data_IF_124466940199
#
_entry.id   IF_124466940199
#
_cell.length_a   1.000
_cell.length_b   1.000
_cell.length_c   1.000
_cell.angle_alpha   90.00
_cell.angle_beta   90.00
_cell.angle_gamma   90.00
#
_symmetry.space_group_name_H-M   'P 1'
#
loop_
_entity.id
_entity.type
_entity.pdbx_description
1 polymer ?
#
# COMPACT_ATOMS: atom_id res chain seq x y z
N UNK A 1 -16.77 2.46 19.38
CA UNK A 1 -18.10 2.46 19.47
C UNK A 1 -18.71 2.23 18.26
N UNK A 2 -19.59 0.45 18.54
CA UNK A 2 -19.72 -0.10 16.93
C UNK A 2 -21.05 0.63 16.36
N UNK A 3 -20.79 0.99 15.31
CA UNK A 3 -22.36 2.21 14.47
C UNK A 3 -23.38 1.30 14.98
N UNK A 4 -23.76 0.05 14.22
CA UNK A 4 -24.96 -0.89 14.85
C UNK A 4 -25.86 -0.50 16.29
N UNK A 5 -24.60 -0.46 17.43
CA UNK A 5 -25.37 -0.09 18.95
C UNK A 5 -25.59 1.13 18.51
N UNK A 6 -25.43 2.34 18.18
CA UNK A 6 -25.77 3.64 18.24
C UNK A 6 -26.82 3.86 17.20
N UNK A 7 -27.20 2.95 16.41
CA UNK A 7 -28.43 2.78 15.53
C UNK A 7 -29.79 1.82 15.55
N UNK A 8 -29.07 0.76 16.80
CA UNK A 8 -29.92 0.28 17.17
C UNK A 8 -31.01 0.72 18.14
N UNK A 9 -30.52 1.72 19.04
CA UNK A 9 -31.26 2.69 19.48
C UNK A 9 -32.11 4.12 18.70
N UNK A 10 -31.41 4.49 17.78
CA UNK A 10 -32.44 5.04 17.01
C UNK A 10 -33.63 4.10 16.39
N UNK A 11 -33.60 3.29 15.92
CA UNK A 11 -34.43 2.18 15.03
C UNK A 11 -35.29 2.13 16.06
N UNK A 12 -35.61 1.57 17.40
CA UNK A 12 -36.56 1.95 18.44
C UNK A 12 -37.32 3.36 18.76
N UNK A 13 -36.51 4.41 18.75
CA UNK A 13 -37.10 5.50 18.49
C UNK A 13 -37.01 6.67 17.71
N UNK A 14 -36.99 6.63 16.57
CA UNK A 14 -36.27 7.28 15.02
C UNK A 14 -37.25 8.93 15.30
N UNK A 15 -37.86 9.24 16.07
CA UNK A 15 -38.23 10.67 16.09
C UNK A 15 -37.70 11.06 17.60
N UNK A 16 -36.97 10.71 18.23
CA UNK A 16 -35.93 11.03 18.92
C UNK A 16 -35.51 11.86 19.08
N UNK A 17 -35.06 12.82 19.55
CA UNK A 17 -34.03 14.50 19.05
C UNK A 17 -33.23 13.56 20.13
N UNK A 18 -32.84 12.93 20.97
CA UNK A 18 -31.59 12.82 22.08
C UNK A 18 -30.75 11.50 21.19
N UNK A 19 -31.80 10.83 20.49
CA UNK A 19 -31.12 9.68 19.69
C UNK A 19 -30.46 10.40 18.54
N UNK A 20 -30.86 10.85 18.18
CA UNK A 20 -30.55 11.42 16.99
C UNK A 20 -29.43 12.38 17.05
N UNK A 21 -29.20 13.10 18.18
CA UNK A 21 -27.82 14.03 19.04
C UNK A 21 -26.37 12.84 19.25
N UNK A 22 -27.51 11.91 19.68
CA UNK A 22 -26.19 10.75 19.74
C UNK A 22 -25.50 10.04 18.57
N UNK A 23 -26.53 10.18 17.59
CA UNK A 23 -25.77 9.71 16.21
C UNK A 23 -25.07 11.10 15.60
N UNK A 24 -25.30 11.90 15.58
CA UNK A 24 -24.09 13.03 15.24
C UNK A 24 -23.07 13.28 15.78
N UNK A 25 -23.45 13.11 17.45
CA UNK A 25 -22.04 13.04 18.35
C UNK A 25 -20.95 11.63 17.87
N UNK A 26 -21.69 10.77 17.35
CA UNK A 26 -20.82 9.52 17.21
C UNK A 26 -20.45 10.26 15.60
N UNK A 27 -21.29 10.49 14.84
CA UNK A 27 -20.51 10.76 13.45
C UNK A 27 -19.54 12.07 13.60
N UNK A 28 -19.60 12.99 14.32
CA UNK A 28 -18.74 13.72 14.67
C UNK A 28 -17.22 13.53 15.27
N UNK A 29 -17.36 12.28 15.89
CA UNK A 29 -15.87 11.09 16.60
C UNK A 29 -15.01 10.69 15.53
N UNK A 30 -16.49 10.12 14.61
CA UNK A 30 -15.47 9.31 13.47
C UNK A 30 -15.07 10.23 12.03
N UNK A 31 -15.71 11.37 11.67
CA UNK A 31 -15.13 12.05 11.15
C UNK A 31 -13.40 12.13 10.92
N UNK A 32 -12.87 12.80 12.09
CA UNK A 32 -11.27 13.12 12.30
C UNK A 32 -10.40 11.72 12.22
N UNK A 33 -10.92 10.58 12.04
CA UNK A 33 -10.50 9.23 11.89
C UNK A 33 -10.52 9.20 10.51
N UNK A 34 -11.19 9.63 9.93
CA UNK A 34 -10.44 9.40 8.17
C UNK A 34 -11.09 8.08 7.84
N UNK A 35 -12.54 7.17 8.15
CA UNK A 35 -12.11 5.76 7.55
C UNK A 35 -13.64 6.02 6.67
N UNK A 36 -13.37 6.06 5.54
CA UNK A 36 -14.18 6.29 4.74
C UNK A 36 -15.64 5.30 4.74
N UNK A 37 -15.15 3.78 5.04
CA UNK A 37 -16.00 2.62 5.37
C UNK A 37 -17.19 2.89 6.28
N UNK A 38 -16.84 3.06 7.64
CA UNK A 38 -17.46 3.54 8.82
C UNK A 38 -18.54 4.55 8.12
N UNK A 39 -18.34 5.64 7.41
CA UNK A 39 -18.87 6.73 7.17
C UNK A 39 -20.31 5.98 5.79
N UNK A 40 -19.51 5.10 4.96
CA UNK A 40 -20.68 4.77 4.36
C UNK A 40 -21.77 3.80 4.67
N UNK A 41 -21.03 2.87 6.01
CA UNK A 41 -21.93 2.23 7.22
C UNK A 41 -22.82 2.98 7.39
N UNK A 42 -22.67 4.61 8.07
CA UNK A 42 -23.44 5.11 8.73
C UNK A 42 -24.63 6.08 8.27
N UNK A 43 -23.70 6.56 6.92
CA UNK A 43 -25.01 6.67 5.90
C UNK A 43 -25.98 5.91 5.67
N UNK A 44 -25.79 4.28 5.13
CA UNK A 44 -26.57 3.61 5.06
C UNK A 44 -27.37 2.94 6.48
N UNK A 45 -26.75 2.99 7.48
CA UNK A 45 -27.80 2.87 8.70
C UNK A 45 -28.55 3.73 9.06
N UNK A 46 -28.44 5.20 8.63
CA UNK A 46 -29.18 6.40 9.06
C UNK A 46 -30.29 6.68 7.61
N UNK A 47 -29.89 6.37 6.45
CA UNK A 47 -30.80 6.07 5.59
C UNK A 47 -31.72 5.20 5.14
N UNK A 48 -31.73 4.15 6.15
CA UNK A 48 -32.55 2.85 6.43
C UNK A 48 -33.84 3.36 7.31
N UNK A 49 -33.61 4.23 8.43
CA UNK A 49 -33.93 4.60 9.44
C UNK A 49 -35.58 5.58 8.78
N UNK A 50 -36.97 4.99 8.89
CA UNK A 50 -37.88 5.60 8.37
C UNK A 50 -38.12 7.00 9.54
N UNK A 51 -38.50 8.30 8.69
CA UNK A 51 -38.62 9.26 9.52
C UNK A 51 -40.24 9.54 9.11
N UNK A 52 -40.76 10.63 10.03
CA UNK A 52 -42.27 11.20 9.31
C UNK A 52 -41.46 12.42 7.96
N UNK A 53 -42.53 12.50 7.29
CA UNK A 53 -42.35 13.01 6.42
C UNK A 53 -42.50 15.10 6.88
N UNK A 54 -41.62 15.72 7.02
CA UNK A 54 -41.70 16.91 7.24
C UNK A 54 -41.19 17.66 8.85
N UNK A 55 -41.46 15.92 9.64
CA UNK A 55 -40.98 15.85 10.84
C UNK A 55 -38.95 16.51 11.15
N UNK A 56 -38.95 17.49 12.27
CA UNK A 56 -37.86 17.59 12.77
C UNK A 56 -36.65 16.93 12.55
N UNK A 57 -36.83 15.65 13.13
CA UNK A 57 -35.90 14.22 12.85
C UNK A 57 -35.74 13.74 11.37
N UNK A 58 -36.66 13.98 10.26
CA UNK A 58 -35.88 13.92 9.00
C UNK A 58 -35.42 14.78 8.72
N UNK A 59 -35.77 15.89 8.27
CA UNK A 59 -34.69 17.47 8.43
C UNK A 59 -33.52 16.99 9.10
N UNK A 60 -33.41 16.99 10.40
CA UNK A 60 -32.13 16.75 10.99
C UNK A 60 -31.20 15.61 10.73
N UNK A 61 -31.83 14.06 10.11
CA UNK A 61 -31.01 13.15 9.57
C UNK A 61 -30.97 13.38 8.05
N UNK A 62 -31.53 14.02 6.98
CA UNK A 62 -30.55 14.44 6.24
C UNK A 62 -29.76 15.40 6.01
N UNK A 63 -30.06 16.41 7.27
CA UNK A 63 -28.38 17.45 7.18
C UNK A 63 -27.18 16.44 7.55
N UNK A 64 -27.95 15.61 8.41
CA UNK A 64 -26.50 14.64 8.80
C UNK A 64 -25.88 13.75 7.66
N UNK A 65 -26.55 13.46 6.69
CA UNK A 65 -26.76 12.53 5.61
C UNK A 65 -25.97 13.42 4.57
N UNK A 66 -26.23 14.96 4.39
CA UNK A 66 -25.42 15.98 3.38
C UNK A 66 -23.72 16.01 3.76
N UNK A 67 -23.73 16.29 5.66
CA UNK A 67 -22.34 16.48 5.95
C UNK A 67 -21.85 14.92 6.14
N UNK A 68 -22.25 14.27 6.28
CA UNK A 68 -21.01 12.64 5.80
C UNK A 68 -20.91 12.98 4.30
N UNK A 69 -22.11 12.55 3.53
CA UNK A 69 -21.17 12.84 1.67
C UNK A 69 -20.46 14.00 1.50
N UNK A 70 -20.45 15.21 1.96
CA UNK A 70 -19.16 16.02 1.56
C UNK A 70 -18.57 15.69 2.68
N UNK A 71 -18.31 14.94 3.71
CA UNK A 71 -17.22 15.27 4.08
C UNK A 71 -16.56 13.43 3.34
N UNK A 72 -17.25 12.53 3.16
CA UNK A 72 -17.13 11.56 2.02
C UNK A 72 -15.93 11.90 1.00
N UNK A 73 -16.73 13.17 0.26
CA UNK A 73 -15.85 13.47 -1.27
C UNK A 73 -14.57 14.52 -0.59
N UNK A 74 -14.34 15.50 0.40
CA UNK A 74 -13.56 15.53 0.41
C UNK A 74 -12.44 14.65 1.20
N UNK A 75 -13.03 13.62 1.66
CA UNK A 75 -11.57 12.77 2.19
C UNK A 75 -11.30 11.64 0.40
N UNK A 76 -12.09 11.75 -0.53
CA UNK A 76 -11.65 11.05 -1.49
C UNK A 76 -10.87 12.28 -2.45
N UNK A 77 -11.01 13.41 -2.41
CA UNK A 77 -9.68 14.53 -2.69
C UNK A 77 -8.81 14.72 -2.05
N UNK A 78 -9.03 14.17 -0.86
CA UNK A 78 -7.85 14.03 -0.37
C UNK A 78 -6.56 13.04 -0.47
N UNK A 79 -7.19 11.81 -0.53
CA UNK A 79 -6.83 10.82 -0.94
C UNK A 79 -6.01 10.59 -2.56
N UNK A 80 -6.87 10.88 -3.26
CA UNK A 80 -6.21 11.43 -4.98
C UNK A 80 -5.54 12.48 -4.73
N UNK A 81 -5.49 13.22 -3.68
CA UNK A 81 -4.49 14.33 -3.98
C UNK A 81 -2.94 13.83 -3.32
N UNK A 82 -3.48 12.85 -2.39
CA UNK A 82 -2.36 12.34 -2.09
C UNK A 82 -1.36 11.42 -2.46
N UNK A 83 -2.19 10.72 -3.29
CA UNK A 83 -2.19 9.95 -4.51
C UNK A 83 -1.55 10.55 -5.63
N UNK A 84 -1.74 11.67 -6.02
CA UNK A 84 -1.11 12.57 -7.31
C UNK A 84 0.23 13.04 -6.67
N UNK A 85 0.23 13.00 -5.17
CA UNK A 85 1.48 13.61 -5.06
C UNK A 85 2.26 12.63 -5.00
N UNK A 86 2.23 11.19 -4.45
CA UNK A 86 2.23 10.07 -4.65
C UNK A 86 3.09 10.25 -5.91
N UNK A 87 2.29 9.99 -7.00
CA UNK A 87 2.80 10.37 -8.59
C UNK A 87 3.71 11.05 -9.27
N UNK A 88 3.58 12.77 -8.33
CA UNK A 88 4.24 13.25 -8.87
C UNK A 88 5.85 13.49 -8.36
N UNK A 89 5.84 12.47 -7.26
CA UNK A 89 7.28 12.34 -6.60
C UNK A 89 8.13 11.52 -7.97
N UNK A 90 6.93 10.95 -9.07
CA UNK A 90 7.87 10.10 -9.76
C UNK A 90 8.91 11.41 -10.89
N UNK A 91 10.10 11.19 -10.74
CA UNK A 91 11.15 11.88 -11.02
C UNK A 91 10.91 12.72 -12.31
N UNK A 92 10.27 11.68 -13.58
CA UNK A 92 10.15 12.73 -14.44
C UNK A 92 8.37 13.53 -14.79
N UNK A 93 7.79 13.54 -13.47
CA UNK A 93 6.54 14.15 -13.33
C UNK A 93 7.09 15.52 -12.95
N UNK A 94 7.85 15.08 -11.69
CA UNK A 94 8.24 16.51 -10.51
C UNK A 94 9.17 17.62 -12.27
N UNK A 95 10.08 16.77 -12.90
CA UNK A 95 11.14 17.48 -13.68
C UNK A 95 9.88 18.60 -14.74
N UNK A 96 8.57 18.13 -15.24
CA UNK A 96 8.25 18.98 -16.15
C UNK A 96 7.27 19.77 -15.07
N UNK A 97 6.78 19.30 -14.08
CA UNK A 97 6.36 20.18 -13.16
C UNK A 97 7.22 21.56 -12.67
N UNK A 98 8.12 21.11 -12.26
CA UNK A 98 8.96 22.39 -11.82
C UNK A 98 9.82 23.13 -12.74
N UNK A 99 9.81 22.77 -13.85
CA UNK A 99 9.86 23.57 -15.37
C UNK A 99 8.71 24.66 -15.91
N UNK A 100 7.45 24.11 -15.53
CA UNK A 100 5.98 24.34 -15.37
C UNK A 100 6.22 25.65 -14.72
N UNK A 101 6.88 25.79 -13.69
CA UNK A 101 6.55 26.51 -12.59
C UNK A 101 6.87 28.17 -12.65
N UNK A 102 7.85 27.94 -13.91
CA UNK A 102 8.65 29.06 -14.26
C UNK A 102 7.91 30.21 -15.41
N UNK A 103 6.69 29.11 -15.88
CA UNK A 103 5.59 29.60 -17.32
C UNK A 103 4.98 28.72 -18.38
N UNK A 104 4.44 28.85 -18.79
CA UNK A 104 4.01 27.89 -20.23
C UNK A 104 5.36 28.02 -20.70
N UNK A 105 4.98 26.44 -21.12
CA UNK A 105 6.29 25.97 -22.61
C UNK A 105 5.35 24.87 -23.47
N UNK A 106 6.66 25.16 -24.58
CA UNK A 106 5.88 24.08 -25.58
C UNK A 106 6.23 22.48 -25.29
N UNK A 107 5.40 21.56 -25.52
CA UNK A 107 6.76 19.60 -25.27
C UNK A 107 8.17 20.36 -26.38
N UNK A 108 8.43 20.99 -26.96
CA UNK A 108 9.91 21.24 -27.46
C UNK A 108 10.97 21.82 -26.86
N UNK A 109 10.18 22.72 -25.80
CA UNK A 109 10.87 23.43 -24.69
C UNK A 109 11.41 22.58 -23.75
N UNK A 110 10.30 22.20 -23.31
CA UNK A 110 10.16 21.08 -22.06
C UNK A 110 11.19 19.58 -22.37
N UNK A 111 11.64 19.03 -24.13
CA UNK A 111 12.28 17.65 -24.03
C UNK A 111 13.58 18.37 -24.87
N UNK A 112 13.66 19.95 -25.00
CA UNK A 112 15.41 20.51 -24.83
C UNK A 112 15.59 20.46 -23.54
N UNK A 113 14.87 21.16 -22.40
CA UNK A 113 15.38 21.30 -21.15
C UNK A 113 15.63 20.25 -20.37
N UNK A 114 15.03 19.13 -20.80
CA UNK A 114 14.93 17.90 -20.19
C UNK A 114 16.11 16.80 -20.84
N UNK A 115 16.68 17.00 -21.89
CA UNK A 115 17.55 16.10 -22.84
C UNK A 115 16.84 14.82 -23.26
N UNK A 116 15.37 14.95 -23.46
CA UNK A 116 14.49 13.86 -23.59
C UNK A 116 14.02 14.16 -24.84
N UNK A 117 13.31 12.79 -25.38
CA UNK A 117 13.14 13.13 -26.73
C UNK A 117 11.72 13.68 -26.84
N UNK A 118 11.09 14.26 -27.77
CA UNK A 118 9.64 15.37 -27.60
C UNK A 118 8.59 14.30 -27.76
N UNK A 119 8.21 12.82 -28.24
CA UNK A 119 7.16 12.26 -27.83
C UNK A 119 7.35 11.68 -26.40
N UNK A 120 8.21 11.25 -25.88
CA UNK A 120 8.62 10.79 -24.06
C UNK A 120 7.74 12.26 -23.27
N UNK A 121 8.13 13.50 -23.42
CA UNK A 121 7.45 14.49 -23.22
C UNK A 121 5.81 14.74 -23.19
N UNK A 122 5.88 14.58 -24.43
CA UNK A 122 4.52 14.52 -24.94
C UNK A 122 3.48 13.46 -24.38
N UNK A 123 4.01 12.05 -24.24
CA UNK A 123 3.44 11.23 -23.04
C UNK A 123 3.13 11.51 -21.58
N UNK A 124 4.60 12.09 -20.87
CA UNK A 124 4.76 12.61 -19.51
C UNK A 124 3.18 13.75 -20.16
N UNK A 125 3.53 14.92 -20.45
CA UNK A 125 2.41 15.73 -20.73
C UNK A 125 0.57 15.43 -20.36
N UNK A 126 0.98 13.97 -21.45
CA UNK A 126 -0.81 13.32 -21.43
C UNK A 126 -1.37 13.27 -20.32
N UNK A 127 -0.28 12.05 -19.35
CA UNK A 127 -0.82 12.22 -18.40
C UNK A 127 -0.97 12.25 -17.12
N UNK A 128 0.12 13.77 -17.01
CA UNK A 128 -0.17 14.91 -15.85
C UNK A 128 -1.60 15.94 -16.39
N UNK A 129 -1.97 15.79 -17.63
CA UNK A 129 -3.23 16.24 -17.75
C UNK A 129 -4.41 15.61 -17.47
N UNK A 130 -3.85 14.04 -17.92
CA UNK A 130 -5.23 13.26 -17.33
C UNK A 130 -5.14 13.36 -15.75
N UNK A 131 -4.17 13.54 -14.95
CA UNK A 131 -4.27 13.85 -13.95
C UNK A 131 -4.46 15.51 -13.00
N UNK A 132 -5.31 16.52 -14.10
CA UNK A 132 -5.36 17.75 -13.99
C UNK A 132 -4.44 18.88 -13.35
N UNK A 133 -2.99 18.18 -13.20
CA UNK A 133 -2.02 18.84 -12.55
C UNK A 133 -1.72 19.83 -13.76
N UNK A 134 -1.98 19.74 -15.08
CA UNK A 134 -0.86 20.10 -16.73
C UNK A 134 -2.20 20.66 -17.06
N UNK A 135 -2.75 22.18 -17.90
CA UNK A 135 -3.98 22.06 -18.94
C UNK A 135 -2.89 22.35 -19.93
N UNK A 136 -3.44 22.32 -21.37
CA UNK A 136 -2.75 22.91 -22.49
C UNK A 136 -4.04 24.18 -22.74
N UNK A 137 -3.59 25.65 -23.44
CA UNK A 137 -4.29 26.22 -24.12
C UNK A 137 -4.24 26.53 -25.54
N UNK A 138 -4.86 26.64 -25.97
CA UNK A 138 -4.63 27.36 -27.91
C UNK A 138 -4.31 28.75 -27.69
N UNK A 139 -2.95 29.23 -28.46
CA UNK A 139 -2.52 30.47 -28.74
C UNK A 139 -3.22 31.14 -29.91
N UNK A 140 -4.08 32.47 -29.88
CA UNK A 140 -5.26 32.47 -31.05
C UNK A 140 -3.93 32.61 -32.25
N UNK A 141 -3.15 33.41 -32.67
CA UNK A 141 -2.25 33.40 -33.12
C UNK A 141 -1.69 32.34 -34.21
N UNK A 142 -1.53 31.12 -33.84
CA UNK A 142 -1.17 30.29 -34.52
C UNK A 142 -1.79 28.91 -34.70
N UNK A 143 -2.32 28.80 -33.54
CA UNK A 143 -3.33 27.30 -33.64
C UNK A 143 -2.33 25.86 -33.43
N UNK A 144 -1.44 26.34 -33.69
CA UNK A 144 -0.91 24.89 -34.43
C UNK A 144 0.14 24.59 -33.26
N UNK A 145 0.46 25.73 -32.24
CA UNK A 145 1.28 25.59 -31.13
C UNK A 145 0.45 25.67 -29.66
N UNK A 146 0.62 24.70 -28.65
CA UNK A 146 -0.32 24.14 -27.45
C UNK A 146 0.96 24.44 -26.72
N UNK A 147 0.97 25.37 -25.84
CA UNK A 147 1.89 25.69 -24.79
C UNK A 147 0.64 24.60 -23.58
N UNK A 148 1.83 24.26 -22.68
CA UNK A 148 1.29 23.73 -21.56
C UNK A 148 1.62 24.31 -20.22
N UNK A 149 0.61 24.49 -19.51
CA UNK A 149 1.03 25.61 -18.06
C UNK A 149 0.47 24.57 -16.97
N UNK A 150 0.87 24.67 -15.68
CA UNK A 150 0.32 24.21 -14.36
C UNK A 150 -1.40 24.75 -14.18
N UNK A 151 -1.96 23.80 -13.30
CA UNK A 151 -3.64 24.29 -13.61
C UNK A 151 -3.26 24.99 -11.49
N UNK A 152 -3.96 25.59 -10.88
CA UNK A 152 -4.10 25.75 -9.79
C UNK A 152 -3.91 24.12 -8.71
N UNK A 153 -4.40 23.36 -9.14
CA UNK A 153 -3.64 21.90 -8.47
C UNK A 153 -2.66 21.63 -8.63
N UNK A 154 -2.06 21.68 -9.94
CA UNK A 154 -0.43 21.51 -10.24
C UNK A 154 0.33 22.08 -9.65
N UNK A 155 -0.15 23.33 -9.37
CA UNK A 155 0.79 24.32 -8.56
C UNK A 155 0.55 23.86 -6.72
N UNK A 156 -0.61 23.63 -6.28
CA UNK A 156 -0.35 23.05 -5.03
C UNK A 156 0.27 21.80 -4.79
N UNK A 157 -0.23 20.75 -5.50
CA UNK A 157 0.50 19.71 -5.22
C UNK A 157 2.21 19.91 -5.41
N UNK A 158 2.98 20.89 -6.61
CA UNK A 158 4.28 20.93 -6.25
C UNK A 158 4.76 21.59 -5.45
N UNK A 159 3.79 23.21 -4.71
CA UNK A 159 4.28 23.33 -3.60
C UNK A 159 4.32 22.62 -2.35
N UNK A 160 3.54 21.56 -2.24
CA UNK A 160 2.96 20.59 -1.60
C UNK A 160 4.71 19.69 -1.27
N UNK A 161 5.11 19.25 -2.47
CA UNK A 161 6.63 18.82 -2.62
C UNK A 161 7.98 19.71 -2.38
N UNK A 162 7.86 21.25 -2.38
CA UNK A 162 8.63 22.06 -2.31
C UNK A 162 9.12 22.06 -0.97
N UNK A 163 8.73 21.04 -0.07
CA UNK A 163 9.64 21.02 0.90
C UNK A 163 11.06 21.13 0.50
N UNK A 164 12.34 21.72 0.73
CA UNK A 164 13.24 22.16 0.24
C UNK A 164 14.36 21.05 0.77
N UNK A 165 14.30 20.23 0.29
CA UNK A 165 15.22 18.75 0.69
C UNK A 165 16.41 19.59 -0.06
N UNK A 166 17.48 19.61 0.54
CA UNK A 166 18.77 19.66 0.07
C UNK A 166 19.10 19.02 -1.34
N UNK A 167 19.02 19.69 -2.15
CA UNK A 167 19.05 18.56 -3.66
C UNK A 167 20.54 17.35 -3.43
N UNK A 168 21.75 17.47 -2.69
CA UNK A 168 22.54 16.70 -2.06
C UNK A 168 21.31 15.21 -1.39
N UNK A 169 20.28 15.80 -0.78
CA UNK A 169 19.56 14.69 0.24
C UNK A 169 18.63 14.15 -0.64
N UNK A 170 17.62 14.56 -1.62
CA UNK A 170 17.56 14.55 -2.70
C UNK A 170 18.16 13.38 -3.94
N UNK A 171 19.04 13.34 -4.02
CA UNK A 171 20.11 12.96 -5.17
C UNK A 171 20.48 11.14 -4.19
N UNK A 172 20.72 11.52 -2.93
CA UNK A 172 21.18 10.41 -1.87
C UNK A 172 19.65 9.27 -1.76
N UNK A 173 18.78 10.09 -1.80
CA UNK A 173 17.23 8.98 -1.63
C UNK A 173 17.33 8.52 -3.17
N UNK A 174 17.13 9.15 -4.12
CA UNK A 174 16.78 8.68 -5.81
C UNK A 174 18.22 7.38 -5.73
N UNK A 175 19.75 7.70 -5.48
CA UNK A 175 20.77 6.72 -5.16
C UNK A 175 20.11 5.61 -4.48
N UNK A 176 19.99 5.62 -3.20
CA UNK A 176 19.46 4.44 -2.60
C UNK A 176 18.06 3.83 -2.92
N UNK A 177 17.39 4.35 -3.67
CA UNK A 177 16.30 4.07 -4.15
C UNK A 177 16.36 2.84 -5.64
N UNK A 178 17.52 3.56 -6.48
CA UNK A 178 18.06 3.29 -7.43
C UNK A 178 18.81 2.18 -7.55
N UNK A 179 19.76 1.88 -6.32
CA UNK A 179 20.76 0.75 -5.83
C UNK A 179 19.72 -0.72 -5.53
N UNK A 180 18.71 -0.46 -4.37
CA UNK A 180 17.35 -1.28 -4.30
C UNK A 180 16.47 -1.68 -5.02
N UNK A 181 16.01 -0.79 -5.97
CA UNK A 181 15.62 -1.55 -7.50
C UNK A 181 16.25 -2.82 -8.19
N UNK A 182 17.77 -2.27 -8.61
CA UNK A 182 18.95 -2.91 -9.26
C UNK A 182 18.85 -4.30 -8.88
N UNK A 183 19.05 -4.53 -7.11
CA UNK A 183 19.11 -5.52 -5.87
C UNK A 183 18.18 -6.25 -6.37
N UNK A 184 17.12 -5.48 -6.11
CA UNK A 184 15.68 -6.86 -6.14
C UNK A 184 15.59 -7.46 -7.40
N UNK A 185 15.71 -6.59 -8.80
CA UNK A 185 15.97 -7.43 -9.88
C UNK A 185 16.66 -8.48 -10.06
N UNK A 186 17.75 -8.63 -9.71
CA UNK A 186 19.06 -9.50 -10.31
C UNK A 186 19.59 -10.09 -8.70
N UNK A 187 18.95 -10.20 -7.80
CA UNK A 187 19.59 -10.96 -6.56
C UNK A 187 21.01 -10.40 -5.80
N UNK A 188 21.72 -10.48 -7.07
CA UNK A 188 23.13 -9.95 -6.80
C UNK A 188 23.64 -8.52 -7.48
N UNK A 189 24.52 -8.21 -7.32
CA UNK A 189 25.11 -7.42 -8.63
C UNK A 189 26.40 -7.02 -7.85
N UNK A 190 27.65 -6.89 -8.73
CA UNK A 190 28.86 -6.20 -8.55
C UNK A 190 29.09 -4.87 -7.68
N UNK A 191 30.48 -4.70 -7.25
CA UNK A 191 30.29 -3.30 -6.90
C UNK A 191 30.57 -2.40 -8.09
N UNK A 192 31.12 -3.12 -9.21
CA UNK A 192 31.66 -1.96 -10.14
C UNK A 192 30.12 -1.52 -10.82
N UNK A 193 28.91 -2.69 -11.18
CA UNK A 193 27.88 -2.50 -11.63
C UNK A 193 27.10 -1.11 -10.94
N UNK A 194 27.04 -1.50 -9.40
CA UNK A 194 26.27 -0.36 -8.38
C UNK A 194 26.78 1.02 -8.58
N UNK A 195 28.70 0.86 -8.89
CA UNK A 195 29.03 2.68 -9.14
C UNK A 195 28.92 2.80 -10.45
N UNK A 196 28.31 1.95 -11.45
CA UNK A 196 27.97 2.22 -12.78
C UNK A 196 26.35 3.35 -12.66
N UNK A 197 25.67 2.69 -11.84
CA UNK A 197 24.14 3.26 -11.51
C UNK A 197 24.34 4.80 -11.06
N UNK A 198 25.65 4.47 -9.70
CA UNK A 198 25.71 5.29 -9.25
C UNK A 198 25.98 6.47 -9.96
N UNK A 199 27.16 6.22 -10.88
CA UNK A 199 27.94 7.64 -11.79
C UNK A 199 26.32 8.29 -12.24
N UNK A 200 25.43 7.31 -13.16
CA UNK A 200 24.40 8.27 -14.01
C UNK A 200 23.51 8.98 -12.94
N UNK A 201 23.62 8.76 -11.64
CA UNK A 201 22.52 9.50 -11.01
C UNK A 201 23.22 10.51 -10.42
N UNK A 202 24.85 10.37 -9.77
CA UNK A 202 25.22 11.71 -9.24
C UNK A 202 26.36 12.43 -10.03
N UNK A 203 26.50 11.86 -11.43
CA UNK A 203 27.45 12.28 -12.24
C UNK A 203 28.68 12.64 -12.58
N UNK A 204 28.94 12.74 -10.80
CA UNK A 204 30.75 12.30 -10.06
C UNK A 204 31.32 11.41 -9.86
N UNK A 205 31.92 10.25 -10.18
CA UNK A 205 32.65 9.26 -10.43
C UNK A 205 33.59 8.85 -8.87
N UNK A 206 33.56 9.82 -8.51
CA UNK A 206 34.26 10.18 -6.97
C UNK A 206 33.41 10.16 -5.76
N UNK A 207 31.99 11.00 -5.84
CA UNK A 207 31.22 10.96 -4.80
C UNK A 207 30.33 9.76 -5.34
N UNK A 208 30.17 9.31 -6.49
CA UNK A 208 29.08 8.10 -7.16
C UNK A 208 30.21 6.80 -5.57
N UNK A 209 31.00 6.26 -6.07
CA UNK A 209 32.01 5.59 -5.20
C UNK A 209 31.84 5.64 -3.74
N UNK A 210 31.88 7.12 -3.30
CA UNK A 210 31.93 7.13 -2.04
C UNK A 210 30.11 6.72 -1.20
N UNK A 211 29.41 6.94 -2.16
CA UNK A 211 27.79 6.84 -1.52
C UNK A 211 27.65 5.35 -1.97
N UNK A 212 28.18 4.47 -2.54
CA UNK A 212 27.72 3.24 -2.75
C UNK A 212 28.22 2.13 -1.50
N UNK A 213 29.52 2.69 -1.32
CA UNK A 213 30.55 2.67 -0.15
C UNK A 213 29.53 2.85 0.61
N UNK A 214 29.19 4.09 1.76
CA UNK A 214 28.51 4.19 2.85
C UNK A 214 27.11 3.99 2.43
N UNK A 215 26.39 3.79 1.43
CA UNK A 215 25.10 2.74 0.85
C UNK A 215 25.52 1.24 1.33
N UNK A 216 26.63 0.53 0.83
CA UNK A 216 26.77 -0.51 1.44
C UNK A 216 27.04 -0.83 2.81
N UNK A 217 27.79 -0.43 3.41
CA UNK A 217 28.05 -0.39 4.94
C UNK A 217 26.84 -0.41 5.42
N UNK A 218 25.81 1.05 5.29
CA UNK A 218 25.00 0.67 6.08
C UNK A 218 23.57 -0.39 5.91
N UNK A 219 23.90 -0.84 4.78
CA UNK A 219 22.90 -1.90 4.47
C UNK A 219 23.09 -3.08 4.67
N UNK A 220 24.24 -3.09 4.87
CA UNK A 220 25.22 -4.47 5.17
C UNK A 220 24.67 -4.34 6.84
N UNK A 221 24.88 -3.07 7.38
CA UNK A 221 24.80 -3.10 9.33
C UNK A 221 23.56 -3.36 9.13
N UNK A 222 22.35 -2.88 8.82
CA UNK A 222 20.95 -3.14 9.01
C UNK A 222 20.64 -4.79 8.56
N UNK A 223 21.58 -5.64 7.74
CA UNK A 223 21.07 -7.10 7.59
C UNK A 223 20.31 -7.30 6.40
N UNK A 224 20.24 -6.13 5.13
CA UNK A 224 19.56 -6.13 4.23
C UNK A 224 20.33 -6.48 3.43
N UNK A 225 21.49 -6.80 3.17
CA UNK A 225 22.50 -7.19 2.08
C UNK A 225 23.64 -7.93 2.55
N UNK A 226 24.23 -9.34 1.87
CA UNK A 226 25.37 -9.37 2.42
C UNK A 226 26.45 -9.31 1.14
N UNK A 227 27.78 -9.61 1.62
CA UNK A 227 29.09 -9.37 0.75
C UNK A 227 29.40 -10.53 0.52
N UNK A 228 29.21 -11.11 -0.85
CA UNK A 228 30.00 -12.58 -1.05
C UNK A 228 30.59 -12.65 -2.25
N UNK A 229 31.68 -13.23 -2.52
CA UNK A 229 32.69 -13.01 -3.82
C UNK A 229 33.02 -11.40 -4.67
N UNK A 230 32.63 -10.28 -3.91
CA UNK A 230 33.37 -8.63 -4.17
C UNK A 230 31.86 -8.78 -4.57
N UNK A 231 30.95 -9.13 -4.51
CA UNK A 231 29.33 -8.85 -5.40
C UNK A 231 28.07 -8.98 -3.78
N UNK A 232 27.35 -7.67 -3.88
CA UNK A 232 26.23 -7.60 -2.98
C UNK A 232 25.14 -8.58 -3.48
N UNK A 233 24.63 -9.24 -2.70
CA UNK A 233 23.50 -10.26 -2.45
C UNK A 233 22.21 -9.88 -1.52
N UNK A 234 21.43 -9.67 -1.85
CA UNK A 234 20.31 -9.15 -1.22
C UNK A 234 20.29 -10.67 -0.16
N UNK A 235 20.05 -10.50 0.85
CA UNK A 235 19.90 -11.55 2.47
C UNK A 235 18.69 -12.41 2.09
N UNK A 236 18.92 -13.70 2.23
CA UNK A 236 17.60 -14.49 1.83
C UNK A 236 16.33 -13.91 2.59
N UNK A 237 16.36 -13.31 3.62
CA UNK A 237 15.12 -12.86 4.16
C UNK A 237 14.52 -11.65 3.23
N UNK A 238 14.92 -11.08 2.34
CA UNK A 238 14.63 -10.42 1.37
C UNK A 238 15.13 -10.35 -0.05
N UNK A 239 15.17 -11.61 -0.46
CA UNK A 239 15.50 -12.02 -1.71
C UNK A 239 14.80 -12.61 -2.83
N UNK A 240 13.87 -13.34 -2.39
CA UNK A 240 12.73 -13.34 -2.40
C UNK A 240 11.83 -11.60 -3.48
N UNK A 241 11.90 -11.55 -4.81
CA UNK A 241 11.04 -10.62 -5.25
C UNK A 241 9.52 -10.79 -4.09
N UNK A 242 8.94 -9.59 -3.69
CA UNK A 242 8.01 -10.23 -3.30
C UNK A 242 6.93 -10.12 -4.49
N UNK A 243 6.84 -10.13 -5.75
CA UNK A 243 6.25 -9.93 -6.55
C UNK A 243 5.95 -11.64 -7.18
N UNK A 244 7.24 -12.44 -7.36
CA UNK A 244 7.27 -13.97 -7.80
C UNK A 244 7.01 -14.55 -6.54
N UNK A 245 6.97 -14.24 -5.06
CA UNK A 245 6.07 -15.11 -4.27
C UNK A 245 4.82 -14.88 -4.38
N UNK A 246 4.13 -13.51 -4.42
CA UNK A 246 2.62 -13.15 -5.06
C UNK A 246 2.14 -13.97 -6.11
N UNK A 247 2.80 -13.96 -7.01
CA UNK A 247 2.37 -14.80 -7.94
C UNK A 247 2.77 -16.20 -8.06
N UNK A 248 3.14 -16.89 -7.47
CA UNK A 248 3.03 -18.30 -6.93
C UNK A 248 2.16 -18.42 -6.29
N UNK A 249 1.76 -17.55 -5.00
CA UNK A 249 0.87 -18.42 -4.09
C UNK A 249 -0.21 -17.99 -5.10
N UNK A 250 -0.87 -17.06 -5.59
CA UNK A 250 -2.02 -16.74 -6.57
C UNK A 250 -2.40 -18.11 -7.32
N UNK A 251 -0.93 -18.86 -8.16
CA UNK A 251 -0.96 -20.07 -8.43
C UNK A 251 -1.54 -20.87 -7.73
N UNK A 252 -0.70 -21.30 -6.89
CA UNK A 252 -0.98 -22.56 -5.96
C UNK A 252 -1.85 -22.23 -4.52
N UNK A 253 -2.43 -21.17 -4.25
CA UNK A 253 -3.11 -21.57 -3.34
C UNK A 253 -4.16 -22.84 -3.03
N UNK A 254 -4.67 -23.24 -4.11
CA UNK A 254 -5.72 -24.19 -3.83
C UNK A 254 -4.89 -25.63 -3.37
N UNK A 255 -3.89 -25.71 -3.94
CA UNK A 255 -3.51 -26.64 -3.41
C UNK A 255 -2.35 -26.69 -2.51
N UNK A 256 -2.29 -25.42 -1.90
CA UNK A 256 -1.68 -25.40 -0.99
C UNK A 256 -2.87 -25.53 0.17
N UNK A 257 -4.32 -25.36 0.33
CA UNK A 257 -5.60 -25.50 0.81
C UNK A 257 -6.12 -26.99 0.76
N UNK A 258 -5.35 -27.83 0.12
CA UNK A 258 -5.51 -28.86 -0.26
C UNK A 258 -4.61 -29.75 0.37
N UNK A 259 -3.42 -29.48 0.18
CA UNK A 259 -2.42 -30.00 1.45
C UNK A 259 -2.37 -29.77 3.04
N UNK A 260 -3.01 -28.53 3.10
CA UNK A 260 -3.37 -27.92 4.89
C UNK A 260 -4.39 -29.24 5.35
N UNK A 261 -5.47 -29.28 3.96
CA UNK A 261 -6.67 -30.40 4.68
C UNK A 261 -6.22 -31.72 4.56
N UNK A 262 -5.08 -32.08 3.72
CA UNK A 262 -4.77 -33.15 4.41
C UNK A 262 -3.90 -34.05 5.44
N UNK A 263 -3.84 -32.72 5.88
CA UNK A 263 -2.98 -32.80 7.69
C UNK A 263 -4.03 -32.89 8.66
N UNK A 264 -5.01 -31.83 7.95
CA UNK A 264 -6.20 -31.60 9.68
C UNK A 264 -6.77 -32.82 10.03
N UNK A 265 -6.97 -32.63 11.44
CA UNK A 265 -7.51 -33.56 11.97
C UNK A 265 -9.18 -33.25 12.21
N UNK A 266 -9.50 -31.55 12.30
CA UNK A 266 -11.04 -31.79 11.97
C UNK A 266 -11.13 -30.50 11.15
N UNK A 267 -12.36 -30.03 10.79
CA UNK A 267 -12.57 -29.07 9.90
C UNK A 267 -13.08 -27.67 10.61
N UNK A 268 -11.92 -27.34 10.84
CA UNK A 268 -11.27 -25.62 11.60
C UNK A 268 -11.35 -24.58 10.50
N UNK A 269 -11.17 -23.30 11.57
CA UNK A 269 -11.40 -22.21 10.09
C UNK A 269 -9.31 -22.18 10.17
N UNK A 270 -9.08 -21.57 9.40
CA UNK A 270 -7.69 -21.12 8.65
C UNK A 270 -7.22 -19.48 8.86
N UNK A 271 -5.89 -19.27 9.95
CA UNK A 271 -5.55 -18.30 9.69
C UNK A 271 -4.03 -18.10 9.10
N UNK A 272 -4.73 -17.46 8.12
CA UNK A 272 -2.86 -17.53 7.57
C UNK A 272 -2.12 -16.21 7.41
N UNK A 273 -1.16 -16.05 8.29
CA UNK A 273 -0.46 -14.98 8.91
C UNK A 273 0.78 -14.70 7.38
N UNK A 274 0.27 -13.49 7.04
CA UNK A 274 0.85 -12.59 5.58
C UNK A 274 1.51 -11.55 5.52
N UNK A 275 1.83 -11.62 4.41
CA UNK A 275 2.30 -9.28 4.35
C UNK A 275 0.89 -9.02 3.46
N UNK A 276 1.27 -7.39 3.47
CA UNK A 276 0.15 -6.90 2.67
C UNK A 276 0.23 -6.66 1.31
N UNK A 277 1.23 -7.20 0.90
CA UNK A 277 1.16 -7.78 -0.64
C UNK A 277 0.72 -9.38 -1.19
N UNK A 278 1.08 -10.22 -0.21
CA UNK A 278 0.32 -11.68 -0.50
C UNK A 278 -0.95 -11.59 0.05
N UNK A 279 -1.55 -10.85 0.96
CA UNK A 279 -3.20 -10.79 2.01
C UNK A 279 -4.50 -10.90 0.51
N UNK A 280 -3.92 -10.53 -1.29
CA UNK A 280 -4.78 -10.66 -1.83
C UNK A 280 -5.02 -12.21 -2.67
N UNK A 281 -4.14 -12.79 -2.45
CA UNK A 281 -3.84 -14.08 -2.91
C UNK A 281 -4.80 -15.26 -1.91
N UNK A 282 -4.32 -14.69 -0.42
CA UNK A 282 -4.88 -15.95 0.72
C UNK A 282 -6.01 -15.44 0.38
N UNK A 283 -7.09 -14.06 0.32
CA UNK A 283 -7.88 -13.85 0.73
C UNK A 283 -8.99 -14.60 -0.40
N UNK A 284 -8.16 -14.38 -2.02
CA UNK A 284 -8.81 -15.36 -2.79
C UNK A 284 -9.15 -17.23 -2.33
N UNK A 285 -7.93 -17.44 -2.27
CA UNK A 285 -7.85 -18.43 -2.20
C UNK A 285 -8.44 -19.03 -0.55
N UNK A 286 -9.24 -18.38 0.09
CA UNK A 286 -9.97 -18.67 1.41
C UNK A 286 -11.18 -18.53 1.36
N UNK A 287 -11.65 -17.87 -0.24
CA UNK A 287 -13.23 -17.70 -0.39
C UNK A 287 -13.98 -18.80 -0.43
N UNK A 288 -13.36 -20.11 -1.25
CA UNK A 288 -14.04 -21.26 -1.23
C UNK A 288 -13.71 -22.01 0.16
N UNK A 289 -13.46 -21.73 1.44
CA UNK A 289 -13.40 -22.42 2.72
C UNK A 289 -14.77 -22.62 3.40
N UNK A 290 -14.82 -23.97 3.85
CA UNK A 290 -16.15 -24.42 4.00
C UNK A 290 -16.72 -23.74 5.23
N UNK A 291 -15.58 -23.27 5.87
CA UNK A 291 -16.46 -22.85 7.84
C UNK A 291 -16.65 -21.64 7.54
N UNK A 292 -16.04 -20.42 6.42
CA UNK A 292 -16.71 -18.98 6.31
C UNK A 292 -16.31 -18.24 7.78
N UNK A 293 -15.09 -19.06 8.36
CA UNK A 293 -14.38 -17.83 9.16
C UNK A 293 -13.18 -17.84 9.11
N UNK A 294 -12.32 -18.26 7.90
CA UNK A 294 -11.03 -18.47 7.73
C UNK A 294 -10.59 -16.70 7.20
N UNK A 295 -9.62 -16.53 7.60
CA UNK A 295 -9.29 -15.17 6.88
C UNK A 295 -7.33 -14.71 7.32
N UNK A 296 -7.15 -14.14 6.58
CA UNK A 296 -5.56 -13.69 6.39
C UNK A 296 -5.36 -12.60 7.41
N UNK A 297 -4.08 -12.38 8.29
CA UNK A 297 -3.83 -11.71 9.26
C UNK A 297 -2.67 -10.76 8.56
N UNK A 298 -2.86 -9.63 9.12
CA UNK A 298 -1.41 -8.60 8.34
C UNK A 298 -1.23 -7.95 9.64
N UNK A 299 0.04 -6.97 9.66
CA UNK A 299 1.30 -6.53 10.40
C UNK A 299 -0.08 -5.40 10.99
N UNK A 300 -0.96 -4.36 10.42
CA UNK A 300 -1.92 -4.08 10.78
C UNK A 300 -3.21 -3.88 11.72
N UNK A 301 -3.30 -5.95 11.44
CA UNK A 301 -4.02 -6.56 12.00
C UNK A 301 -3.43 -6.95 13.75
N UNK A 302 -3.17 -7.06 13.58
CA UNK A 302 -2.01 -7.75 14.99
C UNK A 302 -1.32 -5.79 15.96
N UNK A 303 -1.32 -5.44 15.46
CA UNK A 303 -1.00 -4.10 16.28
C UNK A 303 -2.41 -3.39 16.51
N UNK A 304 -3.87 -3.37 15.48
CA UNK A 304 -5.07 -2.59 16.31
C UNK A 304 -5.75 -4.25 17.43
N UNK A 305 -5.14 -5.19 17.38
CA UNK A 305 -5.97 -6.60 18.74
C UNK A 305 -7.02 -6.77 18.19
N UNK A 306 -7.43 -6.80 16.49
CA UNK A 306 -8.82 -6.92 16.09
C UNK A 306 -8.89 -8.35 15.86
N UNK A 307 -8.17 -9.38 16.18
CA UNK A 307 -8.03 -10.71 15.95
C UNK A 307 -8.55 -11.25 17.02
N UNK A 308 -9.97 -11.60 17.43
CA UNK A 308 -10.60 -12.88 18.10
C UNK A 308 -10.45 -13.96 17.58
N UNK A 309 -9.05 -15.03 17.52
CA UNK A 309 -9.80 -16.37 16.71
C UNK A 309 -11.22 -16.90 17.51
N UNK A 310 -11.38 -17.97 16.41
CA UNK A 310 -12.65 -19.04 17.41
C UNK A 310 -11.93 -20.11 18.71
N UNK A 311 -12.45 -20.66 19.23
CA UNK A 311 -12.00 -21.55 20.18
C UNK A 311 -10.79 -22.64 19.42
N UNK A 312 -11.02 -22.85 17.85
CA UNK A 312 -9.84 -23.90 17.15
C UNK A 312 -9.97 -23.50 16.10
N UNK A 313 -8.71 -23.56 15.81
CA UNK A 313 -8.18 -22.88 14.50
C UNK A 313 -6.89 -23.64 14.55
N UNK A 314 -6.98 -23.78 12.86
CA UNK A 314 -5.03 -23.90 12.53
C UNK A 314 -4.30 -22.37 12.06
N UNK A 315 -3.47 -22.58 12.18
CA UNK A 315 -2.66 -21.31 11.79
C UNK A 315 -1.43 -21.08 10.54
N UNK A 316 -1.69 -20.75 9.42
CA UNK A 316 -0.50 -20.93 8.83
C UNK A 316 0.18 -19.84 8.31
N UNK A 317 1.69 -19.93 8.24
CA UNK A 317 2.70 -18.76 8.17
C UNK A 317 2.86 -18.74 6.68
N UNK A 318 2.82 -18.33 5.63
CA UNK A 318 3.39 -17.92 3.96
C UNK A 318 4.73 -17.87 4.03
N UNK A 319 5.17 -16.90 4.92
CA UNK A 319 6.87 -17.02 5.11
C UNK A 319 7.49 -17.67 6.63
N UNK A 320 8.74 -18.77 6.32
CA UNK A 320 9.44 -18.86 7.61
C UNK A 320 9.71 -17.67 8.55
N UNK A 321 10.52 -16.20 7.74
CA UNK A 321 10.88 -15.19 8.45
C UNK A 321 10.60 -14.90 9.17
N UNK A 322 9.11 -14.88 9.65
CA UNK A 322 7.99 -13.59 10.42
C UNK A 322 7.66 -14.45 10.98
N UNK A 323 8.20 -15.77 11.98
CA UNK A 323 8.10 -16.54 12.25
C UNK A 323 8.18 -16.33 14.33
N UNK A 324 10.15 -15.75 13.52
CA UNK A 324 10.58 -15.63 14.94
C UNK A 324 10.34 -13.97 15.62
N UNK A 325 10.17 -13.47 14.70
CA UNK A 325 9.64 -12.07 15.06
C UNK A 325 7.89 -11.82 15.85
N UNK A 326 7.60 -12.67 15.05
CA UNK A 326 5.70 -13.00 15.78
C UNK A 326 5.82 -13.40 17.35
N UNK A 327 7.01 -14.14 17.33
CA UNK A 327 6.79 -14.94 18.65
C UNK A 327 6.99 -14.03 19.74
N UNK A 328 7.95 -12.83 19.22
CA UNK A 328 8.19 -11.46 20.17
C UNK A 328 6.44 -10.54 20.75
N UNK A 329 5.65 -11.04 19.87
CA UNK A 329 4.18 -10.51 19.80
C UNK A 329 3.63 -11.29 20.77
N UNK A 330 2.98 -10.68 22.13
CA UNK A 330 2.08 -11.31 22.65
C UNK A 330 0.49 -12.21 21.97
N UNK A 331 0.02 -11.38 21.45
CA UNK A 331 -0.79 -11.87 20.49
C UNK A 331 -0.83 -12.78 19.78
N UNK A 332 0.36 -12.84 18.81
CA UNK A 332 0.95 -13.82 17.99
C UNK A 332 1.12 -15.17 18.91
N UNK A 333 2.24 -14.90 19.55
CA UNK A 333 2.47 -15.81 20.46
C UNK A 333 1.15 -16.66 21.09
N UNK A 334 0.13 -16.27 21.67
CA UNK A 334 -1.13 -16.48 21.94
C UNK A 334 -1.90 -17.44 21.12
N UNK A 335 -1.72 -16.64 19.82
CA UNK A 335 -2.17 -17.44 18.33
C UNK A 335 -1.19 -18.95 18.27
N UNK A 336 -0.18 -18.81 17.97
CA UNK A 336 0.60 -20.27 18.14
C UNK A 336 0.61 -21.13 18.70
N UNK A 337 0.86 -20.65 20.10
CA UNK A 337 0.54 -21.48 21.32
C UNK A 337 -0.73 -22.15 21.76
N UNK A 338 -2.16 -21.87 20.77
CA UNK A 338 -3.62 -22.16 20.65
C UNK A 338 -3.80 -22.72 19.52
N UNK A 339 -3.06 -22.36 18.18
CA UNK A 339 -4.09 -23.43 16.88
C UNK A 339 -3.66 -24.98 17.06
N UNK A 340 -4.78 -25.68 16.74
CA UNK A 340 -5.03 -26.65 16.98
C UNK A 340 -3.54 -27.20 15.73
N UNK A 341 -3.57 -27.00 14.51
CA UNK A 341 -2.18 -26.94 14.08
C UNK A 341 -1.21 -25.86 13.35
N UNK A 342 -0.26 -25.83 12.98
CA UNK A 342 0.77 -24.95 12.48
C UNK A 342 1.41 -25.51 10.99
N UNK A 343 1.13 -24.63 10.30
CA UNK A 343 1.76 -24.99 8.93
C UNK A 343 2.58 -23.61 8.24
N UNK A 344 3.93 -23.68 7.76
CA UNK A 344 4.83 -22.49 6.60
C UNK A 344 4.94 -23.26 5.76
N UNK A 345 5.04 -22.40 4.67
CA UNK A 345 5.46 -22.29 3.45
C UNK A 345 6.54 -21.75 3.51
N UNK A 346 7.53 -23.60 3.16
CA UNK A 346 8.90 -23.44 3.25
C UNK A 346 9.51 -24.06 1.79
N UNK A 347 10.59 -23.59 1.31
CA UNK A 347 11.42 -23.91 0.42
C UNK A 347 12.26 -25.32 1.10
N UNK A 348 12.62 -26.09 0.08
CA UNK A 348 13.39 -27.62 0.80
C UNK A 348 14.81 -27.36 1.96
N UNK A 349 15.39 -26.33 1.21
CA UNK A 349 16.13 -25.32 2.10
C UNK A 349 15.83 -25.29 3.44
N UNK A 350 14.57 -24.12 3.64
CA UNK A 350 14.38 -23.74 4.74
C UNK A 350 14.14 -24.17 6.01
N UNK A 351 14.95 -23.55 6.79
CA UNK A 351 14.73 -24.54 8.20
C UNK A 351 13.07 -23.95 8.78
N UNK A 352 12.42 -25.11 8.98
CA UNK A 352 11.03 -25.44 9.30
C UNK A 352 11.11 -25.32 11.20
N UNK A 353 10.96 -24.34 12.00
CA UNK A 353 10.43 -24.22 13.26
C UNK A 353 10.02 -25.44 13.27
N UNK A 354 10.67 -25.90 15.02
CA UNK A 354 9.87 -27.00 15.75
C UNK A 354 7.97 -26.75 15.82
N UNK A 355 7.67 -27.78 15.96
CA UNK A 355 6.04 -27.87 16.10
C UNK A 355 5.19 -27.37 14.42
N UNK A 356 6.08 -27.08 13.35
CA UNK A 356 5.37 -26.59 12.47
C UNK A 356 5.37 -27.47 10.87
N UNK A 357 3.87 -27.82 10.81
CA UNK A 357 4.32 -28.62 9.23
C UNK A 357 4.61 -28.10 8.55
N UNK A 358 5.93 -28.01 7.70
CA UNK A 358 5.91 -27.94 6.07
C UNK A 358 5.39 -28.05 5.03
N UNK A 359 4.88 -27.28 4.36
CA UNK A 359 3.85 -27.16 2.80
C UNK A 359 5.02 -26.76 1.73
N UNK A 360 4.79 -27.43 0.92
CA UNK A 360 5.68 -27.03 -0.64
C UNK A 360 4.98 -26.04 -1.14
N UNK A 361 5.63 -25.81 -2.38
CA UNK A 361 5.13 -24.66 -3.10
C UNK A 361 4.69 -25.23 -4.63
N UNK A 362 6.02 -26.37 -4.52
CA UNK A 362 5.59 -27.22 -5.67
C UNK A 362 5.71 -28.95 -5.39
N UNK A 363 4.04 -29.30 -6.29
CA UNK A 363 3.78 -30.49 -6.21
C UNK A 363 4.74 -31.21 -6.50
N UNK A 364 5.23 -32.32 -5.99
CA UNK A 364 6.59 -33.85 -6.53
C UNK A 364 5.98 -33.90 -7.45
N UNK A 365 6.55 -33.51 -8.64
CA UNK A 365 6.14 -34.66 -9.56
C UNK A 365 6.66 -36.19 -9.35
N UNK A 366 5.30 -36.82 -9.10
CA UNK A 366 5.25 -37.90 -8.99
C UNK A 366 5.16 -38.67 -10.02
#
# INVERSE_FOLDING_TARGET
MKVDKVFARLAGAPQDANELRRVARALGSEMPRQRPEVLREFRAALGRQAFDAGSFANGFANALLDVAAEYEVSLREAADEAEVGRLALRQEWREVLVLLRGGPRLPSDLAEALHKDRPTVTRILKKLRAAGLVQSYALEEDGRTRPHRLTAYGRRVLDGLDVEMPSDVERGIRLAVALFQEMFEHGSRSRADLDALARDVLGDPSVAAAAVSAWGSNVREAGLVGKFDGEYHLTPQHAVPLSARHEILWSHGASLLAQINAHRRADVPVFVRTTNEAWGAWAYALQDDSTGLSRTIVNGDILSRTIEPPARYDLLYDDPAVIGADRQIPTMQSMMDHADAKFVIASGEDRVPEGFVQLDLQPKKD
#
